data_IF_690054060048
#
_entry.id   IF_690054060048
#
_cell.length_a   1.000
_cell.length_b   1.000
_cell.length_c   1.000
_cell.angle_alpha   90.00
_cell.angle_beta   90.00
_cell.angle_gamma   90.00
#
_symmetry.space_group_name_H-M   'P 1'
#
loop_
_entity.id
_entity.type
_entity.pdbx_description
1 polymer ?
#
# COMPACT_ATOMS: atom_id res chain seq x y z
N UNK A 1 -17.90 -2.98 -5.39
CA UNK A 1 -19.25 -2.85 -5.80
C UNK A 1 -19.18 -4.29 -6.91
N UNK A 2 -18.06 -4.51 -7.59
CA UNK A 2 -18.21 -5.70 -8.09
C UNK A 2 -18.82 -7.14 -7.30
N UNK A 3 -18.85 -7.08 -6.10
CA UNK A 3 -19.33 -8.33 -5.17
C UNK A 3 -20.50 -8.16 -4.39
N UNK A 4 -21.26 -7.34 -4.56
CA UNK A 4 -22.11 -6.71 -4.18
C UNK A 4 -22.09 -6.13 -2.79
N UNK A 5 -20.90 -5.68 -2.49
CA UNK A 5 -20.45 -4.82 -1.62
C UNK A 5 -21.11 -3.73 -1.55
N UNK A 6 -21.79 -2.49 -0.58
CA UNK A 6 -21.90 -1.58 -1.05
C UNK A 6 -20.61 -0.63 -0.28
N UNK A 7 -20.37 0.69 -0.69
CA UNK A 7 -19.46 1.45 -0.16
C UNK A 7 -19.93 2.85 0.16
N UNK A 8 -19.27 3.55 1.23
CA UNK A 8 -19.44 4.78 1.71
C UNK A 8 -18.23 5.24 1.11
N UNK A 9 -18.07 5.97 0.65
CA UNK A 9 -16.58 6.95 0.29
C UNK A 9 -16.14 8.09 1.05
N UNK A 10 -15.11 7.92 1.73
CA UNK A 10 -14.82 9.45 2.82
C UNK A 10 -13.20 9.72 1.90
N UNK A 11 -13.39 10.25 0.93
CA UNK A 11 -12.19 11.10 0.87
C UNK A 11 -12.34 12.34 0.64
N UNK A 12 -11.02 12.87 1.02
CA UNK A 12 -11.04 14.62 0.96
C UNK A 12 -11.00 15.19 -0.61
N UNK A 13 -10.39 14.53 -1.47
CA UNK A 13 -10.89 14.97 -2.94
C UNK A 13 -12.19 15.53 -3.19
N UNK A 14 -13.02 14.31 -2.31
CA UNK A 14 -14.85 14.60 -2.45
C UNK A 14 -15.37 15.20 -1.36
N UNK A 15 -14.35 16.34 -0.93
CA UNK A 15 -15.14 16.99 0.28
C UNK A 15 -15.08 16.55 1.69
N UNK A 16 -15.03 14.79 1.90
CA UNK A 16 -15.49 14.72 2.82
C UNK A 16 -13.96 14.15 3.64
N UNK A 17 -14.12 14.18 4.84
CA UNK A 17 -12.27 13.56 5.78
C UNK A 17 -12.90 12.38 6.26
N UNK A 18 -11.67 11.41 6.06
CA UNK A 18 -11.63 10.51 7.16
C UNK A 18 -11.88 10.43 8.40
N UNK A 19 -11.75 11.65 9.15
CA UNK A 19 -12.23 12.23 10.25
C UNK A 19 -13.94 12.31 10.98
N UNK A 20 -14.63 12.22 9.52
CA UNK A 20 -15.98 12.26 10.08
C UNK A 20 -16.63 10.75 10.48
N UNK A 21 -15.71 9.74 9.89
CA UNK A 21 -16.40 8.39 10.41
C UNK A 21 -17.10 8.24 11.34
N UNK A 22 -16.87 9.18 12.44
CA UNK A 22 -18.16 8.51 13.81
C UNK A 22 -19.39 9.21 13.26
N UNK A 23 -19.59 10.23 12.68
CA UNK A 23 -20.73 10.72 11.96
C UNK A 23 -21.88 9.68 11.41
N UNK A 24 -20.62 8.50 10.44
CA UNK A 24 -21.23 7.55 9.39
C UNK A 24 -21.38 6.32 10.50
N UNK A 25 -20.73 6.24 11.24
CA UNK A 25 -20.96 5.19 12.36
C UNK A 25 -22.25 5.62 13.31
N UNK A 26 -22.37 6.44 13.44
CA UNK A 26 -23.71 6.83 14.59
C UNK A 26 -24.71 6.54 13.88
N UNK A 27 -25.07 6.75 12.60
CA UNK A 27 -26.30 6.92 11.58
C UNK A 27 -26.59 5.72 10.37
N UNK A 28 -25.71 4.98 10.22
CA UNK A 28 -25.63 4.12 9.20
C UNK A 28 -25.06 2.80 9.88
N UNK A 29 -25.55 1.82 9.05
CA UNK A 29 -25.42 0.56 9.52
C UNK A 29 -23.92 -0.08 9.13
N UNK A 30 -22.99 0.17 9.53
CA UNK A 30 -21.37 0.06 8.80
C UNK A 30 -21.09 -1.58 9.54
N UNK A 31 -20.62 -2.20 8.51
CA UNK A 31 -20.19 -3.88 8.80
C UNK A 31 -18.70 -3.69 9.34
N UNK A 32 -18.15 -2.88 8.31
CA UNK A 32 -16.63 -2.46 8.42
C UNK A 32 -15.70 -1.43 7.95
N UNK A 33 -14.78 -1.03 8.15
CA UNK A 33 -14.26 0.62 7.92
C UNK A 33 -12.86 -0.47 7.55
N UNK A 34 -12.71 0.70 5.92
CA UNK A 34 -11.55 0.51 5.23
C UNK A 34 -10.53 1.78 5.30
N UNK A 35 -9.43 1.75 6.57
CA UNK A 35 -8.56 3.10 6.38
C UNK A 35 -7.13 3.10 5.61
N UNK A 36 -7.64 3.97 4.28
CA UNK A 36 -6.56 3.53 3.46
C UNK A 36 -5.71 4.61 3.40
N UNK A 37 -6.21 5.80 3.48
CA UNK A 37 -5.77 7.29 3.55
C UNK A 37 -4.54 7.11 3.91
N UNK A 38 -3.83 7.73 4.17
CA UNK A 38 -2.54 8.09 4.45
C UNK A 38 -1.51 9.05 3.61
N UNK A 39 -0.71 10.31 3.76
CA UNK A 39 0.45 10.39 3.08
C UNK A 39 1.59 9.22 3.14
N UNK A 40 1.93 8.97 1.96
CA UNK A 40 2.51 7.92 1.87
C UNK A 40 3.97 8.06 1.63
N UNK A 41 4.36 9.68 1.33
CA UNK A 41 6.19 9.75 0.85
C UNK A 41 7.19 9.55 1.92
N UNK A 42 7.80 9.09 1.53
CA UNK A 42 9.21 8.55 1.81
C UNK A 42 10.22 9.37 2.21
N UNK A 43 10.22 10.50 1.36
CA UNK A 43 11.06 11.70 1.30
C UNK A 43 10.52 12.60 2.74
N UNK A 44 11.01 13.33 3.28
CA UNK A 44 10.78 14.45 3.91
C UNK A 44 10.14 15.11 4.08
N UNK A 45 8.68 15.06 3.88
CA UNK A 45 7.73 16.26 3.30
C UNK A 45 7.21 17.01 4.67
N UNK A 46 6.43 17.70 4.98
CA UNK A 46 5.45 18.20 6.01
C UNK A 46 5.22 17.16 7.26
N UNK A 47 6.47 17.21 8.19
CA UNK A 47 6.47 16.08 9.40
C UNK A 47 5.23 16.60 10.27
N UNK A 48 4.68 17.72 10.26
CA UNK A 48 2.98 18.22 10.74
C UNK A 48 1.92 17.69 9.89
N UNK A 49 2.59 17.90 9.24
CA UNK A 49 1.07 17.60 7.94
C UNK A 49 1.13 15.55 8.24
N UNK A 50 2.12 14.78 8.12
CA UNK A 50 2.30 13.54 8.57
C UNK A 50 1.64 13.45 9.58
N UNK A 51 1.91 13.89 10.47
CA UNK A 51 1.58 13.53 11.53
C UNK A 51 -0.02 13.54 11.98
N UNK A 52 -0.56 14.80 11.11
CA UNK A 52 -2.06 14.89 11.83
C UNK A 52 -2.37 14.14 10.82
N UNK A 53 -2.26 13.92 9.39
CA UNK A 53 -2.41 12.84 8.63
C UNK A 53 -2.58 11.45 8.44
N UNK A 54 -1.60 10.77 8.78
CA UNK A 54 -1.72 9.75 9.53
C UNK A 54 -1.62 9.24 10.17
N UNK A 55 -1.22 10.00 11.87
CA UNK A 55 -1.15 9.11 13.23
C UNK A 55 -2.84 9.86 13.79
N UNK A 56 -2.56 11.00 13.96
CA UNK A 56 -3.90 12.23 14.17
C UNK A 56 -5.59 11.51 13.47
N UNK A 57 -5.51 11.40 11.68
CA UNK A 57 -6.81 10.62 11.73
C UNK A 57 -6.51 9.30 12.07
N UNK A 58 -5.67 8.72 12.17
CA UNK A 58 -5.84 7.10 12.33
C UNK A 58 -6.07 6.80 13.58
N UNK A 59 -5.96 7.35 14.69
CA UNK A 59 -6.55 7.70 16.07
C UNK A 59 -8.18 7.62 16.33
N UNK A 60 -8.83 8.96 15.29
CA UNK A 60 -10.28 9.15 15.97
C UNK A 60 -10.76 8.18 15.18
N UNK A 61 -10.02 7.70 13.58
CA UNK A 61 -10.61 6.46 12.96
C UNK A 61 -11.13 5.49 14.13
N UNK A 62 -9.54 4.72 14.75
CA UNK A 62 -9.64 3.91 15.57
C UNK A 62 -11.03 3.87 16.57
N UNK A 63 -10.68 4.81 17.24
CA UNK A 63 -11.47 5.52 18.61
C UNK A 63 -12.86 5.36 18.25
N UNK A 64 -13.49 5.83 17.21
CA UNK A 64 -14.81 5.70 16.49
C UNK A 64 -14.89 3.91 16.23
N UNK A 65 -14.55 3.28 15.34
CA UNK A 65 -14.41 1.92 15.25
C UNK A 65 -14.76 1.05 16.70
N UNK A 66 -13.71 1.62 17.58
CA UNK A 66 -13.56 0.89 19.02
C UNK A 66 -14.72 1.26 19.80
N UNK A 67 -15.54 2.58 19.51
CA UNK A 67 -16.56 2.79 20.14
C UNK A 67 -17.93 2.29 19.67
N UNK A 68 -18.09 1.86 18.00
CA UNK A 68 -18.92 1.48 17.33
C UNK A 68 -18.97 0.02 17.57
N UNK A 69 -17.99 -0.78 17.95
CA UNK A 69 -17.83 -1.85 17.75
C UNK A 69 -17.49 -2.27 16.50
N UNK A 70 -17.61 -1.75 15.30
CA UNK A 70 -16.90 -1.75 14.02
C UNK A 70 -16.03 -2.26 13.56
N UNK A 71 -15.50 -3.78 12.82
CA UNK A 71 -14.17 -4.25 12.38
C UNK A 71 -13.60 -3.07 11.17
N UNK A 72 -12.54 -2.89 12.33
CA UNK A 72 -11.20 -1.76 11.18
C UNK A 72 -10.61 -2.76 10.71
N UNK A 73 -10.06 -2.14 9.09
CA UNK A 73 -9.31 -2.32 8.68
C UNK A 73 -8.88 -1.65 8.02
N UNK A 74 -7.17 -1.51 7.87
CA UNK A 74 -6.44 -0.67 7.55
C UNK A 74 -5.14 -0.68 7.08
N UNK A 75 -4.43 0.25 5.98
CA UNK A 75 -3.48 -0.34 5.50
C UNK A 75 -2.29 0.20 6.31
N UNK A 76 -1.07 -0.61 6.74
CA UNK A 76 -0.32 -0.85 7.48
C UNK A 76 1.14 -0.52 6.26
N UNK A 77 2.08 -1.09 6.27
CA UNK A 77 3.38 -0.84 5.29
C UNK A 77 4.29 -1.98 5.67
N UNK A 78 5.09 -2.14 4.77
CA UNK A 78 6.87 -3.08 4.91
C UNK A 78 7.54 -2.24 5.75
N UNK A 79 7.50 -0.85 5.07
CA UNK A 79 7.97 0.10 5.97
C UNK A 79 7.64 0.10 7.96
N UNK A 80 6.85 -0.35 8.10
CA UNK A 80 6.22 -0.25 9.62
C UNK A 80 6.89 -1.39 10.43
N UNK A 81 8.49 -1.30 10.38
CA UNK A 81 9.53 -2.21 11.07
C UNK A 81 10.50 -1.75 12.10
N UNK A 82 10.70 -1.15 13.09
CA UNK A 82 11.21 -0.32 13.98
C UNK A 82 12.57 -0.55 13.80
N UNK A 83 13.09 -1.36 13.13
CA UNK A 83 14.51 -1.83 13.07
C UNK A 83 15.36 -1.08 11.77
N UNK A 84 14.29 -1.26 11.12
CA UNK A 84 14.40 -0.23 9.81
C UNK A 84 13.95 0.69 9.14
N UNK A 85 13.02 1.48 10.15
CA UNK A 85 12.51 2.60 9.97
C UNK A 85 13.40 3.73 9.09
N UNK A 86 13.50 4.20 7.89
CA UNK A 86 14.47 5.81 7.40
C UNK A 86 13.51 6.46 7.07
N UNK A 87 12.16 6.79 7.28
CA UNK A 87 10.65 7.62 7.28
C UNK A 87 9.99 8.00 8.21
N UNK A 88 9.47 9.00 8.35
CA UNK A 88 8.25 9.21 9.14
C UNK A 88 6.96 8.61 8.59
N UNK A 89 7.33 8.30 6.98
CA UNK A 89 5.76 7.33 6.98
C UNK A 89 6.17 6.03 7.39
N UNK A 90 7.01 5.68 7.57
CA UNK A 90 6.92 4.24 8.27
C UNK A 90 7.39 4.50 9.74
N UNK A 91 7.15 5.29 10.48
CA UNK A 91 6.97 5.70 12.04
C UNK A 91 5.61 5.66 12.47
N UNK A 92 5.08 6.26 11.29
CA UNK A 92 3.62 6.55 11.62
C UNK A 92 2.65 5.67 10.79
N UNK A 93 2.91 4.56 10.36
CA UNK A 93 2.38 3.03 10.11
C UNK A 93 2.83 2.39 11.60
N UNK A 94 3.84 1.89 11.61
CA UNK A 94 4.54 1.39 13.02
C UNK A 94 3.48 1.71 14.30
N UNK A 95 3.32 3.33 14.30
CA UNK A 95 2.47 3.78 15.64
C UNK A 95 1.81 3.65 15.09
N UNK A 96 0.50 3.38 13.96
CA UNK A 96 -0.67 2.84 13.68
C UNK A 96 -1.33 1.30 13.93
N UNK A 97 0.01 0.35 14.22
CA UNK A 97 0.17 -1.24 14.59
C UNK A 97 -0.30 -0.96 16.24
N UNK A 98 0.98 -0.28 16.92
CA UNK A 98 0.71 -0.15 18.40
C UNK A 98 -0.23 0.59 18.79
N UNK A 99 -0.96 1.57 18.62
CA UNK A 99 -2.14 2.17 19.08
C UNK A 99 -3.10 0.47 18.75
N UNK A 100 -3.32 0.56 17.52
CA UNK A 100 -4.62 -0.47 17.03
C UNK A 100 -4.82 -1.46 18.43
N UNK A 101 -3.14 -2.23 18.67
CA UNK A 101 -2.71 -3.24 19.04
C UNK A 101 -3.20 -3.11 20.80
N UNK A 102 -3.31 -1.97 21.27
CA UNK A 102 -3.71 -1.62 22.44
C UNK A 102 -5.14 -0.71 22.47
N UNK A 103 -5.61 -0.25 21.74
CA UNK A 103 -7.13 0.35 21.77
C UNK A 103 -7.74 0.06 20.71
N UNK A 104 -7.58 -0.80 19.89
CA UNK A 104 -9.12 -1.05 18.81
C UNK A 104 -8.41 -2.39 18.74
N UNK A 105 -9.35 -3.39 19.68
CA UNK A 105 -9.18 -4.56 19.32
C UNK A 105 -10.01 -5.79 17.86
N UNK A 106 -11.03 -4.76 17.36
CA UNK A 106 -11.71 -5.10 16.68
C UNK A 106 -10.69 -5.07 15.23
N UNK A 107 -9.10 -4.26 15.78
CA UNK A 107 -8.92 -3.75 14.26
C UNK A 107 -8.06 -5.05 13.73
N UNK A 108 -8.08 -4.92 12.36
CA UNK A 108 -6.94 -5.50 11.47
C UNK A 108 -5.71 -5.18 10.52
N UNK A 109 -4.85 -4.57 11.10
CA UNK A 109 -3.67 -3.86 10.14
C UNK A 109 -3.17 -5.17 9.23
N UNK A 110 -3.10 -4.16 7.88
CA UNK A 110 -2.02 -4.82 6.51
C UNK A 110 -1.12 -4.01 6.23
N UNK A 111 0.07 -5.38 6.32
CA UNK A 111 1.24 -4.73 5.66
C UNK A 111 1.30 -4.76 4.39
N UNK A 112 1.27 -3.92 3.56
CA UNK A 112 1.24 -3.82 2.34
C UNK A 112 2.92 -3.43 1.79
N UNK A 113 2.85 -4.32 0.25
CA UNK A 113 4.28 -4.57 -0.30
C UNK A 113 4.62 -4.06 -1.40
N UNK A 114 5.09 -3.10 -1.84
CA UNK A 114 5.33 -2.44 -3.13
C UNK A 114 4.10 -2.50 -3.82
N UNK A 115 2.97 -2.54 -3.77
CA UNK A 115 2.03 -2.17 -4.50
C UNK A 115 1.69 -1.77 -6.37
N UNK A 116 1.31 -2.69 -6.88
CA UNK A 116 1.89 -1.77 -8.46
C UNK A 116 0.32 -2.14 -9.05
N UNK A 117 -0.15 -1.49 -10.11
CA UNK A 117 -1.37 -1.64 -10.75
C UNK A 117 -1.29 -1.36 -12.31
N UNK A 118 -2.35 -0.90 -13.04
CA UNK A 118 -2.22 -0.68 -14.60
C UNK A 118 -2.38 1.21 -14.50
N UNK A 119 -2.85 1.58 -13.33
CA UNK A 119 -2.66 2.85 -13.06
C UNK A 119 -1.73 3.13 -11.72
N UNK A 120 -0.58 3.12 -11.61
CA UNK A 120 0.20 3.50 -10.83
C UNK A 120 0.03 4.74 -10.56
N UNK A 121 0.30 5.08 -9.26
CA UNK A 121 0.80 6.73 -8.56
C UNK A 121 1.63 7.13 -8.96
N UNK A 122 1.83 8.63 -9.11
CA UNK A 122 2.70 9.09 -9.35
C UNK A 122 3.79 9.08 -8.69
N UNK A 123 4.97 9.39 -8.76
CA UNK A 123 6.45 8.92 -8.76
C UNK A 123 6.73 7.88 -8.05
N UNK A 124 5.85 6.41 -8.07
CA UNK A 124 6.50 5.26 -8.40
C UNK A 124 7.54 4.86 -8.88
N UNK A 125 7.93 3.72 -8.54
CA UNK A 125 8.83 3.22 -9.88
C UNK A 125 8.30 2.62 -11.00
N UNK A 126 7.04 2.46 -11.07
CA UNK A 126 6.11 1.88 -12.23
C UNK A 126 5.75 3.12 -12.16
N UNK A 127 5.21 4.41 -12.02
CA UNK A 127 4.83 5.22 -13.35
C UNK A 127 5.99 5.99 -13.89
N UNK A 128 7.51 6.06 -13.14
CA UNK A 128 8.18 6.56 -14.04
C UNK A 128 8.55 5.40 -15.25
N UNK A 129 8.80 4.09 -14.94
CA UNK A 129 8.85 3.14 -15.78
C UNK A 129 7.62 3.25 -17.07
N UNK A 130 6.60 3.35 -16.96
CA UNK A 130 5.36 3.82 -17.94
C UNK A 130 5.49 4.87 -18.41
N UNK A 131 5.64 6.16 -17.93
CA UNK A 131 5.66 7.92 -18.27
C UNK A 131 6.92 8.59 -19.06
N UNK A 132 8.23 7.86 -18.41
CA UNK A 132 9.46 8.19 -19.02
C UNK A 132 10.25 7.61 -20.41
N UNK A 133 10.94 8.21 -20.87
CA UNK A 133 11.87 7.42 -22.14
C UNK A 133 13.20 6.93 -21.43
N UNK A 134 13.74 7.51 -20.25
CA UNK A 134 14.80 7.43 -19.92
C UNK A 134 14.48 6.78 -17.71
N UNK A 135 14.92 6.05 -17.18
CA UNK A 135 14.40 6.18 -16.29
C UNK A 135 15.78 5.40 -14.80
N UNK A 136 16.38 6.18 -14.04
CA UNK A 136 17.90 6.42 -13.43
C UNK A 136 17.54 5.22 -12.43
N UNK A 137 18.12 3.86 -11.94
CA UNK A 137 18.33 3.18 -11.10
C UNK A 137 19.27 3.26 -10.40
N UNK A 138 18.78 3.75 -8.65
CA UNK A 138 20.11 3.82 -7.60
C UNK A 138 20.40 2.94 -7.33
N UNK A 139 21.49 2.74 -6.75
CA UNK A 139 21.93 1.20 -6.31
C UNK A 139 22.62 -0.18 -7.53
N UNK A 140 22.49 0.89 -8.46
CA UNK A 140 22.33 -0.23 -10.12
C UNK A 140 21.23 -0.85 -9.99
N UNK A 141 19.84 -0.85 -9.26
CA UNK A 141 19.23 -1.39 -9.68
C UNK A 141 18.92 -2.88 -8.38
N UNK A 142 19.74 -3.11 -7.87
CA UNK A 142 19.81 -3.84 -6.47
C UNK A 142 19.25 -3.96 -5.80
N UNK A 143 18.29 -3.02 -5.23
CA UNK A 143 17.21 -2.86 -4.26
C UNK A 143 16.37 -3.96 -4.35
N UNK A 144 16.35 -4.90 -3.57
CA UNK A 144 15.23 -5.88 -3.17
C UNK A 144 13.77 -5.21 -2.94
N UNK A 145 12.92 -5.77 -3.63
CA UNK A 145 11.17 -5.81 -3.43
C UNK A 145 10.51 -6.71 -3.13
N UNK A 146 9.33 -6.85 -2.33
CA UNK A 146 8.29 -7.51 -2.92
C UNK A 146 7.13 -6.96 -3.57
N UNK A 147 7.04 -7.07 -5.39
CA UNK A 147 6.63 -6.03 -5.79
C UNK A 147 4.75 -7.14 -5.69
N UNK A 148 3.77 -6.09 -5.37
CA UNK A 148 2.51 -7.04 -4.97
C UNK A 148 1.29 -6.30 -5.78
N UNK A 149 0.62 -7.02 -6.73
CA UNK A 149 -0.06 -6.54 -7.75
C UNK A 149 -1.88 -6.33 -6.98
N UNK A 150 -2.56 -4.68 -7.34
CA UNK A 150 -3.39 -4.62 -6.69
C UNK A 150 -4.51 -5.47 -6.42
N UNK A 151 -4.71 -6.44 -7.46
CA UNK A 151 -6.00 -7.00 -7.17
C UNK A 151 -5.97 -8.21 -6.18
N UNK A 152 -4.50 -8.54 -5.90
CA UNK A 152 -4.47 -9.80 -4.59
C UNK A 152 -4.60 -8.84 -3.14
N UNK A 153 -3.91 -7.60 -3.62
CA UNK A 153 -4.27 -6.80 -2.55
C UNK A 153 -5.68 -6.52 -1.90
N UNK A 154 -6.71 -6.16 -2.92
CA UNK A 154 -8.10 -6.05 -2.29
C UNK A 154 -8.65 -7.43 -2.10
N UNK A 155 -8.36 -8.81 -2.84
CA UNK A 155 -8.65 -9.94 -2.14
C UNK A 155 -7.91 -10.09 -0.67
N UNK A 156 -6.72 -9.81 -0.35
CA UNK A 156 -6.23 -10.05 0.71
C UNK A 156 -6.99 -8.36 1.81
N UNK A 157 -7.68 -7.43 1.24
CA UNK A 157 -7.66 -6.44 2.25
C UNK A 157 -9.89 -7.33 2.72
N UNK A 158 -10.11 -8.05 1.97
CA UNK A 158 -11.65 -8.30 1.60
C UNK A 158 -11.33 -9.49 2.82
N UNK A 159 -10.30 -10.44 2.71
CA UNK A 159 -10.06 -11.13 3.64
C UNK A 159 -9.85 -10.90 5.11
N UNK A 160 -9.47 -9.78 5.06
CA UNK A 160 -9.04 -8.80 6.54
C UNK A 160 -10.65 -8.64 7.63
N UNK A 161 -11.60 -8.41 6.84
CA UNK A 161 -13.08 -8.51 7.34
C UNK A 161 -12.95 -9.39 8.29
N UNK A 162 -13.04 -10.30 7.63
CA UNK A 162 -13.63 -12.06 8.85
C UNK A 162 -12.16 -12.20 9.75
N UNK A 163 -10.86 -11.77 9.30
CA UNK A 163 -9.50 -11.88 10.41
C UNK A 163 -9.41 -11.19 11.81
N UNK A 164 -9.08 -12.10 12.61
CA UNK A 164 -9.23 -12.06 14.02
C UNK A 164 -7.63 -11.74 14.51
N UNK A 165 -6.63 -11.52 13.67
CA UNK A 165 -5.49 -11.18 13.92
C UNK A 165 -5.23 -9.40 13.91
N UNK A 166 -4.38 -8.67 14.40
CA UNK A 166 -4.65 -7.64 14.90
C UNK A 166 -3.18 -7.51 13.45
N UNK A 167 -2.50 -7.96 12.95
CA UNK A 167 -1.22 -7.50 12.37
C UNK A 167 -1.48 -8.89 10.66
N UNK A 168 -1.53 -8.70 9.78
CA UNK A 168 -1.35 -9.47 8.78
C UNK A 168 -0.11 -8.98 7.87
N UNK A 169 0.44 -9.96 6.35
CA UNK A 169 0.96 -9.29 5.59
C UNK A 169 0.09 -9.74 4.36
N UNK A 170 0.10 -8.87 3.60
CA UNK A 170 -0.67 -8.88 2.39
C UNK A 170 0.74 -8.51 1.49
N UNK A 171 1.13 -9.64 0.76
CA UNK A 171 2.34 -9.85 0.06
C UNK A 171 2.69 -10.85 -0.76
N UNK A 172 2.94 -10.39 -1.88
CA UNK A 172 4.02 -11.17 -3.06
C UNK A 172 5.06 -11.74 -2.24
N UNK A 173 5.40 -13.30 -1.66
CA UNK A 173 6.61 -13.10 -1.02
C UNK A 173 7.97 -13.46 -2.12
N UNK A 174 7.78 -13.62 -3.34
CA UNK A 174 8.95 -13.31 -3.99
C UNK A 174 9.69 -12.28 -4.07
N UNK A 175 10.78 -12.12 -3.58
CA UNK A 175 11.34 -10.95 -3.57
C UNK A 175 12.41 -10.26 -4.87
N UNK A 176 12.23 -9.34 -5.43
CA UNK A 176 13.05 -9.09 -7.13
C UNK A 176 13.74 -8.37 -6.73
N UNK A 177 14.90 -8.31 -7.92
CA UNK A 177 15.80 -6.83 -7.89
C UNK A 177 14.83 -5.40 -8.26
N UNK A 178 14.96 -4.51 -8.10
CA UNK A 178 14.30 -3.01 -9.42
C UNK A 178 15.19 -3.46 -10.36
N UNK A 179 16.10 -3.77 -10.65
CA UNK A 179 16.34 -3.75 -11.84
C UNK A 179 15.71 -4.66 -12.89
N UNK A 180 15.10 -6.17 -12.08
CA UNK A 180 14.36 -7.35 -12.72
C UNK A 180 12.96 -6.51 -13.48
N UNK A 181 12.50 -5.61 -12.07
CA UNK A 181 11.01 -5.10 -12.32
C UNK A 181 11.44 -4.43 -13.54
N UNK A 182 11.99 -3.63 -13.55
CA UNK A 182 12.03 -2.51 -14.81
C UNK A 182 12.61 -3.42 -16.35
N UNK A 183 13.12 -4.65 -16.34
CA UNK A 183 13.59 -5.16 -16.97
C UNK A 183 12.83 -5.83 -17.89
N UNK A 184 11.47 -6.19 -17.09
CA UNK A 184 10.05 -6.67 -17.38
C UNK A 184 9.44 -5.96 -18.48
N UNK A 185 9.51 -4.81 -17.70
CA UNK A 185 8.37 -3.28 -18.23
C UNK A 185 9.46 -2.92 -19.50
N UNK A 186 10.87 -3.12 -19.95
CA UNK A 186 11.34 -2.65 -20.77
C UNK A 186 11.05 -3.79 -21.90
N UNK A 187 10.86 -4.81 -21.60
CA UNK A 187 10.07 -6.45 -22.65
C UNK A 187 8.95 -5.39 -23.33
N UNK A 188 8.17 -4.78 -23.16
CA UNK A 188 6.77 -4.29 -23.45
C UNK A 188 6.48 -2.83 -24.04
N UNK A 189 7.82 -2.38 -23.75
CA UNK A 189 8.04 -0.69 -24.40
C UNK A 189 9.66 -0.25 -24.01
N UNK A 190 9.89 0.52 -25.31
CA UNK A 190 11.15 0.92 -25.40
C UNK A 190 11.53 1.82 -24.08
N UNK A 191 12.55 1.58 -23.75
CA UNK A 191 12.97 2.35 -22.28
C UNK A 191 14.47 2.04 -21.84
N UNK A 192 14.93 3.29 -21.93
CA UNK A 192 16.36 3.50 -21.50
C UNK A 192 16.60 3.46 -19.88
N UNK A 193 17.26 2.60 -19.64
CA UNK A 193 17.70 2.41 -17.91
C UNK A 193 19.02 2.69 -17.97
N UNK A 194 19.41 3.66 -16.99
CA UNK A 194 20.86 4.25 -16.46
C UNK A 194 20.91 3.50 -14.93
N UNK A 195 22.00 3.16 -14.99
CA UNK A 195 22.31 2.86 -13.85
C UNK A 195 23.31 3.92 -12.76
N UNK A 196 23.05 4.00 -11.64
CA UNK A 196 23.56 5.15 -10.75
C UNK A 196 24.05 4.36 -9.53
N UNK A 197 25.12 4.22 -9.41
CA UNK A 197 25.91 4.08 -8.40
C UNK A 197 26.20 4.52 -7.20
N UNK A 198 25.02 5.08 -6.41
CA UNK A 198 24.81 5.50 -5.40
C UNK A 198 23.77 4.74 -5.08
N UNK A 199 23.92 5.23 -3.30
CA UNK A 199 22.36 4.85 -2.26
C UNK A 199 21.74 6.25 -2.08
N UNK A 200 20.40 5.95 -1.85
CA UNK A 200 19.68 6.80 -0.82
C UNK A 200 19.46 6.68 -0.07
N UNK A 201 20.17 7.40 1.13
CA UNK A 201 19.54 7.17 2.33
C UNK A 201 18.51 6.63 3.19
N UNK A 202 17.20 7.01 2.57
CA UNK A 202 15.88 6.81 3.07
C UNK A 202 15.46 5.85 2.29
N UNK A 203 16.33 5.07 1.40
CA UNK A 203 15.73 3.78 0.36
C UNK A 203 16.68 2.20 0.71
N UNK A 204 15.68 1.58 1.78
CA UNK A 204 16.16 0.50 2.10
C UNK A 204 17.19 -0.67 1.00
N UNK A 205 18.01 -1.34 1.24
CA UNK A 205 18.79 -1.93 0.21
C UNK A 205 17.54 -3.42 -0.17
N UNK A 206 16.79 -4.12 1.07
CA UNK A 206 15.81 -4.82 1.27
C UNK A 206 14.76 -4.58 1.98
N UNK A 207 13.40 -4.47 1.47
CA UNK A 207 12.25 -4.74 2.38
C UNK A 207 11.59 -5.93 2.00
N UNK A 208 11.92 -6.82 3.09
CA UNK A 208 11.79 -8.10 3.55
C UNK A 208 10.88 -7.80 3.76
N UNK A 209 10.18 -9.60 4.20
CA UNK A 209 8.70 -10.02 4.45
C UNK A 209 8.83 -10.13 5.67
N UNK A 210 8.62 -9.68 7.28
CA UNK A 210 8.38 -10.10 8.58
C UNK A 210 7.73 -11.40 8.32
N UNK A 211 8.52 -12.61 8.68
CA UNK A 211 7.65 -13.85 8.50
C UNK A 211 6.58 -14.19 9.87
N UNK A 212 7.12 -13.91 10.89
CA UNK A 212 6.72 -14.27 12.64
C UNK A 212 4.92 -13.16 12.16
N UNK A 213 4.83 -12.28 11.43
CA UNK A 213 3.66 -11.74 10.92
C UNK A 213 2.72 -12.60 10.11
N UNK A 214 1.48 -13.11 10.06
CA UNK A 214 0.69 -13.76 8.92
C UNK A 214 0.48 -13.72 7.98
N UNK A 215 0.92 -14.40 6.90
CA UNK A 215 0.92 -14.01 5.91
C UNK A 215 -0.74 -14.44 5.26
N UNK A 216 -1.35 -13.95 4.60
CA UNK A 216 -2.34 -14.22 4.06
C UNK A 216 -2.43 -15.15 2.63
N UNK A 217 -3.05 -16.40 2.72
CA UNK A 217 -2.81 -17.33 2.02
C UNK A 217 -3.67 -17.43 1.00
N UNK A 218 -3.44 -16.74 -0.09
CA UNK A 218 -3.27 -16.02 -1.35
C UNK A 218 -2.76 -17.04 -2.52
N UNK A 219 -3.03 -17.21 -3.71
CA UNK A 219 -2.67 -17.40 -4.93
C UNK A 219 -2.31 -16.15 -5.36
N UNK A 220 -0.67 -15.29 -5.50
CA UNK A 220 -0.35 -14.01 -5.40
C UNK A 220 0.05 -14.22 -7.06
N UNK A 221 -0.43 -13.44 -7.73
CA UNK A 221 0.53 -13.08 -9.20
C UNK A 221 1.52 -12.90 -9.05
N UNK A 222 2.43 -13.44 -10.32
CA UNK A 222 3.67 -13.57 -10.42
C UNK A 222 4.03 -12.14 -10.74
N UNK A 223 5.24 -11.31 -10.65
CA UNK A 223 5.36 -10.34 -10.92
C UNK A 223 5.56 -10.41 -12.68
N UNK A 224 5.96 -11.25 -13.41
CA UNK A 224 5.81 -11.49 -15.07
C UNK A 224 4.16 -11.23 -14.92
N UNK A 225 3.56 -11.91 -14.76
CA UNK A 225 2.18 -12.21 -14.99
C UNK A 225 1.33 -10.88 -14.78
N UNK A 226 1.65 -10.17 -13.64
CA UNK A 226 1.26 -8.39 -13.43
C UNK A 226 1.58 -7.67 -14.21
N UNK A 227 2.92 -7.86 -14.84
CA UNK A 227 3.24 -7.08 -15.62
C UNK A 227 2.83 -7.18 -17.05
N UNK A 228 2.43 -8.15 -17.34
CA UNK A 228 1.69 -8.67 -18.57
C UNK A 228 0.23 -8.10 -18.69
N UNK A 229 -0.17 -8.47 -17.62
CA UNK A 229 -1.41 -7.84 -16.81
C UNK A 229 -1.63 -6.27 -17.25
N UNK A 230 -0.56 -5.72 -16.81
CA UNK A 230 -0.84 -3.81 -16.90
C UNK A 230 -0.82 -3.50 -18.69
N UNK A 231 0.09 -4.38 -19.34
CA UNK A 231 -0.02 -4.03 -20.71
C UNK A 231 -1.33 -4.17 -21.57
N UNK A 232 -1.77 -5.26 -21.37
CA UNK A 232 -2.63 -5.88 -21.98
C UNK A 232 -3.88 -4.93 -21.68
N UNK A 233 -4.19 -4.28 -20.35
CA UNK A 233 -5.10 -3.57 -20.20
C UNK A 233 -4.90 -2.49 -20.60
N UNK A 234 -3.89 -1.37 -20.81
CA UNK A 234 -3.49 -0.71 -21.52
C UNK A 234 -3.51 -0.35 -22.89
N UNK A 235 -3.53 -1.78 -23.66
CA UNK A 235 -3.90 -1.96 -25.30
C UNK A 235 -5.14 -2.05 -25.86
N UNK A 236 -6.21 -2.75 -24.97
CA UNK A 236 -7.39 -3.05 -24.64
C UNK A 236 -8.22 -0.95 -24.44
N UNK A 237 -7.63 -0.50 -23.62
CA UNK A 237 -7.94 0.82 -23.66
C UNK A 237 -7.77 2.16 -25.19
N UNK A 238 -6.82 1.38 -25.77
CA UNK A 238 -6.84 2.45 -26.41
C UNK A 238 -7.07 2.20 -27.87
N UNK A 239 -7.75 0.47 -27.82
CA UNK A 239 -8.26 0.05 -29.13
C UNK A 239 -9.71 0.69 -29.07
N UNK A 240 -10.53 1.28 -27.93
CA UNK A 240 -11.80 1.49 -27.37
C UNK A 240 -11.92 3.43 -28.30
N UNK A 241 -11.24 3.90 -28.46
CA UNK A 241 -11.71 4.83 -29.37
C UNK A 241 -11.81 5.01 -30.96
#
# INVERSE_FOLDING_TARGET
VKRGIEVIGLDRKCGTEATKVCEYLKNEDIDCVFHLAAQTSVFNGNLEQIRKDNIDTFMRVADACNQYHVKLVYASSSTANPENTTSMYGISKYFDEQYASVYCKTATGCRLHNVYSPNPRERTLLWFLLNEEKVSLYNCGQNIRCFTYMDDVVEGLIYAIGCNRQLINICNVQPVTTMYFATLVKYYKLLGIELINEKRDFDNLEQSVNRDIYLVPLSYTSVEDGVKKIFDERKGKDMSY
#
